data_IF_695947039787
#
_entry.id   IF_695947039787
#
_cell.length_a   1.000
_cell.length_b   1.000
_cell.length_c   1.000
_cell.angle_alpha   90.00
_cell.angle_beta   90.00
_cell.angle_gamma   90.00
#
_symmetry.space_group_name_H-M   'P 1'
#
loop_
_entity.id
_entity.type
_entity.pdbx_description
1 polymer ?
#
# COMPACT_ATOMS: atom_id res chain seq x y z
N UNK A 1 -7.08 -20.65 14.70
CA UNK A 1 -6.92 -19.41 14.49
C UNK A 1 -7.18 -18.85 13.14
N UNK A 2 -7.42 -17.62 12.64
CA UNK A 2 -7.45 -17.34 12.26
C UNK A 2 -6.34 -16.24 11.53
N UNK A 3 -5.36 -16.13 10.90
CA UNK A 3 -4.36 -15.02 10.94
C UNK A 3 -4.80 -13.66 10.25
N UNK A 4 -4.20 -12.67 10.90
CA UNK A 4 -4.63 -11.01 10.77
C UNK A 4 -3.34 -11.16 9.63
N UNK A 5 -3.26 -10.70 7.87
CA UNK A 5 -2.22 -10.70 7.17
C UNK A 5 -2.11 -9.34 6.59
N UNK A 6 -1.35 -8.69 6.74
CA UNK A 6 -1.18 -6.99 6.41
C UNK A 6 -0.69 -7.21 5.28
N UNK A 7 -1.23 -6.91 3.79
CA UNK A 7 -0.20 -6.79 2.54
C UNK A 7 -0.37 -5.01 2.27
N UNK A 8 1.00 -5.08 2.12
CA UNK A 8 1.72 -3.39 1.85
C UNK A 8 1.44 -3.53 0.61
N UNK A 9 0.76 -2.47 -0.26
CA UNK A 9 0.11 -2.36 -1.21
C UNK A 9 0.01 -1.02 -2.09
N UNK A 10 0.78 -0.90 -3.30
CA UNK A 10 0.29 0.34 -3.90
C UNK A 10 -0.35 -0.38 -5.37
N UNK A 11 0.12 0.30 -6.52
CA UNK A 11 -0.30 0.15 -7.98
C UNK A 11 0.92 -0.84 -8.58
N UNK A 12 1.80 -0.94 -7.74
CA UNK A 12 2.90 -1.96 -8.88
C UNK A 12 2.42 -3.51 -9.02
N UNK A 13 2.97 -3.58 -10.01
CA UNK A 13 2.85 -5.83 -10.32
C UNK A 13 3.17 -6.59 -8.70
N UNK A 14 4.52 -6.49 -8.62
CA UNK A 14 5.22 -6.76 -7.36
C UNK A 14 3.90 -6.75 -6.41
N UNK A 15 3.30 -5.96 -5.93
CA UNK A 15 2.22 -5.96 -4.69
C UNK A 15 1.18 -6.76 -5.09
N UNK A 16 0.71 -6.63 -6.24
CA UNK A 16 -0.23 -7.33 -6.76
C UNK A 16 -0.09 -8.92 -7.14
N UNK A 17 1.49 -9.32 -7.04
CA UNK A 17 2.12 -10.70 -7.23
C UNK A 17 1.89 -11.14 -5.70
N UNK A 18 2.15 -9.97 -5.01
CA UNK A 18 2.19 -10.58 -3.21
C UNK A 18 0.37 -10.73 -3.23
N UNK A 19 -0.70 -10.33 -3.31
CA UNK A 19 -1.83 -10.57 -3.31
C UNK A 19 -2.44 -11.66 -3.79
N UNK A 20 -1.71 -12.10 -5.16
CA UNK A 20 -1.50 -13.70 -5.50
C UNK A 20 -1.12 -14.61 -5.09
N UNK A 21 0.24 -14.16 -4.43
CA UNK A 21 0.39 -15.32 -3.75
C UNK A 21 -0.62 -15.51 -2.48
N UNK A 22 -0.84 -14.74 -1.56
CA UNK A 22 -2.08 -14.56 -0.88
C UNK A 22 -2.78 -15.72 -1.20
N UNK A 23 -3.48 -14.95 -2.10
CA UNK A 23 -4.75 -15.66 -2.55
C UNK A 23 -4.68 -17.42 -2.65
N UNK A 24 -3.65 -17.59 -3.32
CA UNK A 24 -3.24 -19.31 -3.94
C UNK A 24 -3.07 -19.93 -2.54
N UNK A 25 -2.01 -19.54 -1.76
CA UNK A 25 -0.91 -20.42 -0.52
C UNK A 25 -1.24 -20.20 0.86
N UNK A 26 -2.35 -19.03 0.94
CA UNK A 26 -2.20 -18.85 2.84
C UNK A 26 -4.12 -18.92 2.62
N UNK A 27 -4.77 -19.53 3.82
CA UNK A 27 -5.52 -20.14 4.47
C UNK A 27 -6.75 -19.34 4.53
N UNK A 28 -7.53 -19.65 3.86
CA UNK A 28 -9.07 -18.77 3.23
C UNK A 28 -9.78 -18.23 4.47
N UNK A 29 -9.49 -18.39 5.72
CA UNK A 29 -9.97 -18.25 7.23
C UNK A 29 -9.34 -17.53 7.87
N UNK A 30 -8.03 -16.83 6.72
CA UNK A 30 -7.23 -15.85 7.48
C UNK A 30 -8.35 -14.34 7.04
N UNK A 31 -7.64 -13.25 7.85
CA UNK A 31 -8.27 -11.83 7.86
C UNK A 31 -7.28 -11.38 6.80
N UNK A 32 -7.72 -10.59 5.68
CA UNK A 32 -6.66 -9.83 4.91
C UNK A 32 -6.95 -8.30 4.80
N UNK A 33 -5.69 -7.68 5.45
CA UNK A 33 -6.08 -6.02 5.07
C UNK A 33 -5.02 -5.57 4.10
N UNK A 34 -5.37 -4.82 2.72
CA UNK A 34 -5.19 -4.58 1.49
C UNK A 34 -4.69 -2.78 2.32
N UNK A 35 -3.19 -2.91 2.51
CA UNK A 35 -2.90 -1.51 2.95
C UNK A 35 -2.09 -0.75 2.35
N UNK A 36 -2.32 0.84 2.02
CA UNK A 36 -1.79 1.47 1.07
C UNK A 36 -1.56 2.80 1.73
N UNK A 37 -0.57 3.06 1.70
CA UNK A 37 0.53 4.69 2.39
C UNK A 37 0.29 5.46 1.16
N UNK A 38 -0.82 6.77 1.35
CA UNK A 38 -0.93 8.00 0.50
C UNK A 38 -0.76 9.16 0.78
N UNK A 39 0.20 9.52 -0.44
CA UNK A 39 0.91 11.14 0.10
C UNK A 39 -0.54 11.99 0.86
N UNK A 40 0.04 12.85 1.48
CA UNK A 40 -0.91 13.34 2.10
C UNK A 40 -0.66 15.19 1.30
N UNK A 41 -2.28 15.42 0.48
CA UNK A 41 -1.56 16.29 -0.08
C UNK A 41 -2.40 17.82 -0.22
N UNK A 42 -3.65 17.05 1.10
CA UNK A 42 -4.77 18.30 1.10
C UNK A 42 -3.86 19.50 1.27
N UNK A 43 -2.93 19.80 2.55
CA UNK A 43 -2.90 20.99 3.02
C UNK A 43 -2.59 21.93 1.57
N UNK A 44 -1.37 21.33 0.54
CA UNK A 44 -1.53 21.87 -0.40
C UNK A 44 -2.65 22.08 -1.69
N UNK A 45 -3.46 21.27 -1.52
CA UNK A 45 -4.31 21.60 -3.23
C UNK A 45 -5.33 22.27 -2.15
N UNK A 46 -5.97 22.29 -0.78
CA UNK A 46 -6.60 23.14 -0.46
C UNK A 46 -6.66 24.69 -0.25
N UNK A 47 -4.99 24.70 -0.20
CA UNK A 47 -4.82 25.64 0.04
C UNK A 47 -4.86 27.18 -1.25
N UNK A 48 -5.74 28.15 -0.76
CA UNK A 48 -6.26 28.87 -1.04
C UNK A 48 -5.84 30.80 -0.67
N UNK A 49 -4.93 31.21 -1.29
CA UNK A 49 -4.02 32.33 -0.58
C UNK A 49 -4.27 32.99 -1.38
N UNK A 50 -4.20 34.59 -1.52
CA UNK A 50 -4.60 35.77 -2.40
C UNK A 50 -3.29 35.69 -2.47
N UNK A 51 -1.92 35.55 -2.16
CA UNK A 51 -0.70 36.00 -2.37
C UNK A 51 -0.40 35.14 -3.27
N UNK A 52 -0.62 33.89 -3.56
CA UNK A 52 -0.51 32.97 -4.45
C UNK A 52 0.06 33.76 -6.18
N UNK A 53 1.26 33.70 -7.00
CA UNK A 53 1.21 33.81 -7.87
C UNK A 53 0.58 33.23 -9.18
N UNK A 54 0.07 33.42 -10.47
CA UNK A 54 -0.50 32.94 -11.02
C UNK A 54 0.14 31.75 -11.57
N UNK A 55 1.46 31.64 -11.23
CA UNK A 55 2.02 30.52 -11.74
C UNK A 55 2.02 29.42 -10.97
N UNK A 56 2.36 29.81 -9.72
CA UNK A 56 2.97 29.21 -8.68
C UNK A 56 0.72 28.18 -8.52
N UNK A 57 0.04 28.63 -8.39
CA UNK A 57 -1.76 28.01 -8.85
C UNK A 57 -1.88 27.28 -10.03
N UNK A 58 -1.04 27.37 -10.93
CA UNK A 58 -1.06 26.72 -12.32
C UNK A 58 -0.24 25.36 -11.95
N UNK A 59 0.89 25.42 -11.26
CA UNK A 59 1.79 24.34 -10.75
C UNK A 59 0.96 23.29 -9.79
N UNK A 60 0.46 24.11 -8.93
CA UNK A 60 -0.52 23.67 -7.90
C UNK A 60 -1.17 22.70 -8.59
N UNK A 61 -1.90 23.02 -9.48
CA UNK A 61 -3.06 22.61 -9.86
C UNK A 61 -3.02 21.50 -10.59
N UNK A 62 -1.69 21.37 -11.15
CA UNK A 62 -1.34 20.32 -12.50
C UNK A 62 -1.19 19.19 -11.47
N UNK A 63 0.22 20.03 -10.25
CA UNK A 63 0.22 18.53 -9.84
C UNK A 63 -0.85 17.67 -8.93
N UNK A 64 -2.23 18.68 -8.33
CA UNK A 64 -3.49 17.95 -7.83
C UNK A 64 -3.59 17.22 -8.32
N UNK A 65 -4.04 17.59 -9.86
CA UNK A 65 -4.65 16.75 -10.81
C UNK A 65 -3.93 15.37 -10.71
N UNK A 66 -2.51 15.27 -11.09
CA UNK A 66 -2.03 14.23 -10.82
C UNK A 66 -2.34 13.33 -9.69
N UNK A 67 -2.20 13.81 -8.75
CA UNK A 67 -2.28 13.04 -7.50
C UNK A 67 -3.94 12.39 -7.18
N UNK A 68 -4.55 13.35 -7.55
CA UNK A 68 -6.19 12.55 -8.01
C UNK A 68 -5.80 11.43 -8.90
N UNK A 69 -5.11 11.74 -9.67
CA UNK A 69 -5.54 10.55 -10.84
C UNK A 69 -4.29 9.42 -10.03
N UNK A 70 -3.55 9.74 -9.39
CA UNK A 70 -2.83 8.36 -9.44
C UNK A 70 -3.43 7.65 -8.02
N UNK A 71 -4.59 8.77 -7.13
CA UNK A 71 -5.67 7.62 -6.01
C UNK A 71 -6.28 6.64 -6.99
N UNK A 72 -7.33 7.29 -7.87
CA UNK A 72 -8.26 6.81 -8.86
C UNK A 72 -7.36 5.46 -9.58
N UNK A 73 -6.02 5.13 -9.96
CA UNK A 73 -5.69 4.08 -10.18
C UNK A 73 -5.16 3.29 -8.95
N UNK A 74 -4.77 3.52 -7.73
CA UNK A 74 -4.48 3.23 -6.32
C UNK A 74 -6.24 2.55 -6.05
N UNK A 75 -6.85 2.77 -6.33
CA UNK A 75 -8.47 2.36 -5.95
C UNK A 75 -8.65 1.36 -6.81
N UNK A 76 -8.59 1.22 -8.30
CA UNK A 76 -8.74 0.35 -9.00
C UNK A 76 -7.76 -1.08 -8.99
N UNK A 77 -6.60 -0.44 -8.71
CA UNK A 77 -5.47 -1.56 -8.29
C UNK A 77 -6.12 -2.26 -7.21
N UNK A 78 -6.69 -1.59 -6.28
CA UNK A 78 -7.17 -2.72 -4.91
C UNK A 78 -8.53 -3.38 -4.97
N UNK A 79 -8.94 -2.89 -6.11
CA UNK A 79 -10.27 -3.65 -6.17
C UNK A 79 -10.16 -4.41 -7.08
N UNK A 80 -9.37 -4.53 -8.07
CA UNK A 80 -8.53 -5.92 -8.80
C UNK A 80 -8.20 -6.89 -7.81
N UNK A 81 -6.93 -6.46 -6.87
CA UNK A 81 -6.77 -7.17 -5.43
C UNK A 81 -7.89 -8.20 -4.78
N UNK A 82 -8.44 -7.22 -4.38
CA UNK A 82 -9.99 -7.24 -3.34
C UNK A 82 -10.66 -8.78 -4.12
N UNK A 83 -10.54 -8.74 -5.69
CA UNK A 83 -11.54 -8.89 -6.57
C UNK A 83 -10.76 -10.38 -6.88
N UNK A 84 -9.47 -10.55 -6.72
CA UNK A 84 -8.54 -11.73 -7.12
C UNK A 84 -8.40 -12.51 -5.83
N UNK A 85 -8.35 -12.26 -3.95
CA UNK A 85 -8.65 -12.06 -2.76
C UNK A 85 -9.88 -13.40 -2.83
N UNK A 86 -10.99 -12.67 -3.53
CA UNK A 86 -12.60 -13.75 -3.58
C UNK A 86 -12.82 -14.71 -4.24
N UNK A 87 -12.12 -14.26 -5.37
CA UNK A 87 -11.98 -15.14 -6.66
C UNK A 87 -11.39 -16.46 -6.25
N UNK A 88 -10.61 -16.91 -5.15
CA UNK A 88 -9.28 -17.74 -4.60
C UNK A 88 -10.22 -18.20 -3.67
N UNK A 89 -11.55 -17.90 -3.11
CA UNK A 89 -12.29 -18.30 -1.65
C UNK A 89 -12.12 -17.20 -0.59
N UNK A 90 -11.63 -16.22 -0.30
CA UNK A 90 -11.46 -15.64 0.42
C UNK A 90 -12.64 -14.70 0.85
N UNK A 91 -13.35 -14.81 2.05
CA UNK A 91 -14.59 -14.18 2.32
C UNK A 91 -14.74 -12.83 2.35
N UNK A 92 -15.51 -11.96 1.35
CA UNK A 92 -15.42 -10.69 1.15
C UNK A 92 -16.01 -9.89 2.77
N UNK A 93 -16.32 -10.54 4.01
CA UNK A 93 -15.90 -9.93 5.05
C UNK A 93 -14.41 -10.28 5.51
N UNK A 94 -13.86 -10.60 5.31
CA UNK A 94 -12.59 -11.15 5.54
C UNK A 94 -11.16 -9.93 5.25
N UNK A 95 -11.19 -9.20 4.02
CA UNK A 95 -10.75 -8.77 2.97
C UNK A 95 -11.38 -7.01 3.54
N UNK A 96 -10.17 -6.49 4.26
CA UNK A 96 -10.13 -4.88 3.99
C UNK A 96 -9.32 -4.54 3.34
N UNK A 97 -10.07 -3.12 3.07
CA UNK A 97 -8.92 -2.27 2.03
C UNK A 97 -9.01 -1.12 3.03
N UNK A 98 -7.42 -0.38 3.09
CA UNK A 98 -7.46 0.42 3.55
C UNK A 98 -5.71 1.21 3.24
N UNK A 99 -6.37 2.76 3.26
CA UNK A 99 -5.48 3.79 3.23
C UNK A 99 -5.11 4.65 4.47
N UNK A 100 -3.90 4.99 4.02
CA UNK A 100 -3.56 5.73 5.69
C UNK A 100 -2.69 7.15 4.48
N UNK A 101 -2.65 8.23 5.33
CA UNK A 101 -1.93 9.11 5.13
C UNK A 101 -0.52 8.76 5.28
N UNK A 102 0.53 8.96 4.60
CA UNK A 102 2.11 9.51 4.53
C UNK A 102 2.19 10.35 5.72
N UNK A 103 2.80 9.56 7.26
CA UNK A 103 2.57 10.30 7.93
C UNK A 103 4.60 10.53 8.59
N UNK A 104 5.10 9.62 8.78
CA UNK A 104 6.55 9.03 8.93
C UNK A 104 7.46 8.87 7.73
N UNK A 105 7.08 8.02 6.58
CA UNK A 105 7.50 7.25 5.40
C UNK A 105 7.01 6.19 5.06
N UNK A 106 7.02 6.02 4.03
CA UNK A 106 6.15 4.61 3.84
C UNK A 106 6.68 3.19 4.44
N UNK A 107 7.59 2.65 4.62
CA UNK A 107 7.97 1.74 5.31
C UNK A 107 7.55 1.60 6.82
N UNK A 108 7.92 3.38 7.80
CA UNK A 108 7.05 2.99 9.21
C UNK A 108 6.14 3.34 9.07
N UNK A 109 5.02 3.71 7.94
CA UNK A 109 3.86 3.83 8.70
C UNK A 109 3.20 2.72 8.52
N UNK A 110 3.46 1.71 7.39
CA UNK A 110 3.15 0.00 7.08
C UNK A 110 3.84 -0.67 8.57
N UNK A 111 5.23 -0.87 9.06
CA UNK A 111 5.36 -1.47 10.42
C UNK A 111 4.35 -0.92 11.50
N UNK A 112 4.02 0.44 11.73
CA UNK A 112 3.12 0.72 12.77
C UNK A 112 1.37 0.64 12.81
N UNK A 113 1.23 0.01 11.37
CA UNK A 113 0.31 -0.50 10.88
C UNK A 113 0.12 -1.96 11.65
N UNK A 114 1.32 -2.89 11.41
CA UNK A 114 1.47 -4.00 11.67
C UNK A 114 1.04 -4.24 13.05
N UNK A 115 2.05 -3.58 13.88
CA UNK A 115 1.69 -3.84 14.91
C UNK A 115 0.10 -3.45 15.91
N UNK A 116 -0.20 -3.01 15.10
CA UNK A 116 -2.33 -3.63 15.41
C UNK A 116 -2.37 -5.04 15.50
N UNK A 117 -1.71 -5.22 15.74
CA UNK A 117 -2.12 -7.22 15.91
C UNK A 117 -2.30 -7.80 14.97
N UNK A 118 -1.72 -7.31 13.70
CA UNK A 118 -1.12 -8.59 12.89
C UNK A 118 -0.27 -9.40 12.42
N UNK A 119 -0.15 -10.67 12.05
CA UNK A 119 0.76 -11.87 12.34
C UNK A 119 1.68 -11.85 11.32
N UNK A 120 1.16 -11.39 10.76
CA UNK A 120 2.26 -11.07 9.08
C UNK A 120 1.82 -9.81 8.01
N UNK A 121 3.19 -10.05 8.13
CA UNK A 121 3.47 -8.57 7.03
C UNK A 121 3.71 -9.24 5.66
N UNK A 122 3.28 -9.04 4.39
CA UNK A 122 2.97 -9.84 2.61
C UNK A 122 4.03 -8.32 2.21
N UNK A 123 4.28 -8.55 1.61
CA UNK A 123 5.33 -7.51 0.60
C UNK A 123 5.91 -7.52 -0.48
N UNK A 124 5.85 -7.16 -1.90
CA UNK A 124 6.41 -7.36 -2.95
C UNK A 124 8.12 -7.49 -2.85
N UNK A 125 8.87 -7.58 -3.24
CA UNK A 125 10.27 -7.83 -3.63
C UNK A 125 10.81 -6.56 -4.08
N UNK A 126 9.91 -5.89 -4.76
CA UNK A 126 10.17 -4.31 -5.27
C UNK A 126 8.95 -3.37 -5.46
N UNK A 127 9.00 -2.22 -5.19
CA UNK A 127 8.01 -1.54 -5.43
C UNK A 127 7.94 -0.81 -7.04
N UNK A 128 7.65 0.41 -7.07
CA UNK A 128 7.60 0.82 -8.46
C UNK A 128 9.13 1.12 -9.00
N UNK A 129 10.31 1.72 -7.85
CA UNK A 129 11.64 2.26 -8.36
C UNK A 129 12.29 0.99 -9.66
N UNK A 130 11.65 0.13 -9.95
CA UNK A 130 12.12 -0.57 -11.22
C UNK A 130 13.87 -0.82 -11.29
N UNK A 131 15.05 -0.57 -10.08
CA UNK A 131 16.06 -0.69 -10.09
C UNK A 131 15.94 -2.52 -10.33
N UNK A 132 16.44 -2.79 -11.23
CA UNK A 132 16.88 -4.10 -11.46
C UNK A 132 18.25 -4.75 -10.45
N UNK A 133 19.13 -3.79 -10.01
CA UNK A 133 20.32 -4.81 -9.73
C UNK A 133 20.28 -5.07 -7.89
N UNK A 134 19.55 -4.40 -7.71
CA UNK A 134 18.99 -4.53 -5.83
C UNK A 134 18.14 -5.41 -5.92
N UNK A 135 18.51 -6.50 -4.96
CA UNK A 135 17.83 -8.27 -4.38
C UNK A 135 16.64 -7.61 -3.61
N UNK A 136 16.23 -6.42 -2.52
CA UNK A 136 15.58 -5.74 -2.15
C UNK A 136 14.60 -4.46 -2.36
N UNK A 137 13.61 -4.28 -2.61
CA UNK A 137 13.39 -2.61 -2.98
C UNK A 137 13.54 -1.65 -1.47
N UNK A 138 13.75 -1.03 -1.77
CA UNK A 138 14.14 0.12 -0.40
C UNK A 138 12.83 0.00 0.73
N UNK A 139 11.71 -0.11 0.29
CA UNK A 139 10.63 -0.45 1.40
C UNK A 139 10.43 -1.35 2.22
N UNK A 140 10.92 -2.59 1.59
CA UNK A 140 10.95 -4.18 1.66
C UNK A 140 12.08 -4.55 3.33
N UNK A 141 12.82 -3.65 2.49
CA UNK A 141 14.38 -3.75 3.31
C UNK A 141 14.29 -2.82 4.94
N UNK A 142 13.60 -2.14 4.56
CA UNK A 142 13.06 -0.86 5.74
C UNK A 142 12.35 -1.49 6.46
N UNK A 143 10.74 -2.44 6.07
CA UNK A 143 9.95 -3.14 6.79
C UNK A 143 10.77 -4.02 7.45
N UNK A 144 11.70 -4.65 7.11
CA UNK A 144 12.95 -5.96 7.70
C UNK A 144 13.21 -5.16 8.97
N UNK A 145 13.77 -4.36 9.09
CA UNK A 145 14.49 -3.74 10.45
C UNK A 145 13.47 -3.13 10.80
N UNK A 146 12.26 -2.56 10.69
CA UNK A 146 11.25 -1.79 11.69
C UNK A 146 10.06 -2.62 12.01
N UNK A 147 9.98 -3.59 11.68
CA UNK A 147 8.91 -4.84 12.19
C UNK A 147 9.32 -5.59 12.83
N UNK A 148 8.77 -5.15 14.32
CA UNK A 148 9.44 -6.25 15.38
C UNK A 148 8.35 -6.79 15.91
N UNK A 149 8.42 -8.44 16.10
CA UNK A 149 7.02 -9.22 16.65
C UNK A 149 6.17 -9.78 15.54
N UNK A 150 6.49 -9.27 14.60
CA UNK A 150 5.52 -10.06 13.14
C UNK A 150 6.24 -10.20 12.15
N UNK A 151 5.85 -11.60 11.62
CA UNK A 151 6.34 -12.41 10.63
C UNK A 151 6.34 -11.40 9.26
N UNK A 152 7.24 -11.60 8.28
CA UNK A 152 7.31 -10.90 6.57
C UNK A 152 7.68 -11.83 6.07
N UNK A 153 6.82 -12.03 4.93
CA UNK A 153 7.02 -11.96 3.97
C UNK A 153 7.02 -11.69 2.53
N UNK A 154 8.45 -11.81 1.91
CA UNK A 154 8.54 -11.13 0.91
C UNK A 154 8.25 -12.10 -0.39
N UNK A 155 7.58 -11.42 -1.41
CA UNK A 155 6.95 -12.28 -2.47
C UNK A 155 7.52 -12.27 -4.04
N UNK A 156 7.95 -12.64 -4.70
CA UNK A 156 9.23 -12.80 -5.80
C UNK A 156 8.24 -12.18 -6.90
#
# INVERSE_FOLDING_TARGET
MSAKILIAFDDSENAMRAVDYVARFLAKDSRVTLFSVIPDTAALCDMNSPELTPYFKSQRDAFCVLEDKKKEILTGAQLKARTLLVTNGFGEKQIQVKSGPKKKGIARDIAAEAQLGYDLIVVGRRGMSGIKEFLLGSTSQKILHLAQEVSILIVN
#
